data_IF_183847738453
#
_entry.id   IF_183847738453
#
_cell.length_a   1.000
_cell.length_b   1.000
_cell.length_c   1.000
_cell.angle_alpha   90.00
_cell.angle_beta   90.00
_cell.angle_gamma   90.00
#
_symmetry.space_group_name_H-M   'P 1'
#
loop_
_entity.id
_entity.type
_entity.pdbx_description
1 polymer ?
#
# COMPACT_ATOMS: atom_id res chain seq x y z
N UNK A 1 1.38 8.74 46.39
CA UNK A 1 -0.16 9.39 47.19
C UNK A 1 0.22 10.74 47.32
N UNK A 2 -0.30 11.71 46.22
CA UNK A 2 -0.18 12.69 46.42
C UNK A 2 -1.54 13.43 47.89
N UNK A 3 -0.78 14.43 48.58
CA UNK A 3 -1.99 14.64 49.19
C UNK A 3 -2.79 15.51 48.56
N UNK A 4 -4.03 15.98 49.13
CA UNK A 4 -5.28 16.97 48.27
C UNK A 4 -5.67 17.79 49.35
N UNK A 5 -5.46 19.06 49.35
CA UNK A 5 -5.97 19.78 50.18
C UNK A 5 -7.70 20.40 50.60
N UNK A 6 -8.61 19.00 49.44
CA UNK A 6 -9.73 18.92 49.78
C UNK A 6 -10.28 18.27 48.97
N UNK A 7 -11.38 17.32 49.47
CA UNK A 7 -12.29 16.25 48.53
C UNK A 7 -12.81 16.80 47.11
N UNK A 8 -13.21 18.36 47.42
CA UNK A 8 -13.75 18.98 46.04
C UNK A 8 -12.20 18.86 44.82
N UNK A 9 -11.19 19.38 45.71
CA UNK A 9 -9.88 19.34 44.54
C UNK A 9 -9.48 18.08 44.21
N UNK A 10 -9.90 17.09 45.15
CA UNK A 10 -9.90 15.65 44.26
C UNK A 10 -10.76 15.03 42.93
N UNK A 11 -11.95 15.74 43.39
CA UNK A 11 -13.37 15.41 42.07
C UNK A 11 -12.86 16.22 41.82
N UNK A 12 -12.34 17.43 41.23
CA UNK A 12 -11.90 18.08 40.09
C UNK A 12 -10.77 17.78 39.32
N UNK A 13 -9.83 17.15 39.72
CA UNK A 13 -8.20 16.82 38.81
C UNK A 13 -8.78 15.35 38.83
N UNK A 14 -10.06 14.36 39.26
CA UNK A 14 -10.25 13.68 39.04
C UNK A 14 -10.90 13.76 37.40
N UNK A 15 -12.05 14.14 37.99
CA UNK A 15 -13.06 14.62 36.46
C UNK A 15 -12.18 15.21 34.98
N UNK A 16 -11.23 16.23 35.74
CA UNK A 16 -11.22 17.06 34.49
C UNK A 16 -9.63 15.69 33.56
N UNK A 17 -9.33 15.08 34.73
CA UNK A 17 -8.68 14.00 34.03
C UNK A 17 -8.91 13.19 33.05
N UNK A 18 -10.22 12.03 33.42
CA UNK A 18 -11.13 11.74 32.64
C UNK A 18 -11.77 12.66 31.75
N UNK A 19 -11.97 13.63 31.41
CA UNK A 19 -12.78 14.36 30.39
C UNK A 19 -11.35 14.79 29.04
N UNK A 20 -10.21 14.49 29.41
CA UNK A 20 -9.23 14.62 28.98
C UNK A 20 -8.82 13.53 27.98
N UNK A 21 -8.67 12.47 28.60
CA UNK A 21 -8.82 10.98 28.41
C UNK A 21 -9.26 10.77 27.35
N UNK A 22 -11.00 10.91 27.31
CA UNK A 22 -12.02 10.74 26.81
C UNK A 22 -11.93 11.84 25.64
N UNK A 23 -11.61 12.94 25.75
CA UNK A 23 -11.26 13.80 24.71
C UNK A 23 -10.39 13.31 23.55
N UNK A 24 -9.46 12.32 24.38
CA UNK A 24 -7.95 12.20 23.41
C UNK A 24 -8.51 10.44 22.88
N UNK A 25 -9.31 9.90 23.76
CA UNK A 25 -9.56 8.63 23.01
C UNK A 25 -11.04 9.04 21.98
N UNK A 26 -11.57 9.62 22.06
CA UNK A 26 -12.93 10.03 20.80
C UNK A 26 -11.76 10.50 19.85
N UNK A 27 -11.08 11.96 19.62
CA UNK A 27 -10.19 11.92 18.58
C UNK A 27 -9.33 11.28 18.16
N UNK A 28 -8.48 9.78 18.54
CA UNK A 28 -7.77 8.68 18.41
C UNK A 28 -8.52 7.68 17.19
N UNK A 29 -9.72 7.45 18.02
CA UNK A 29 -11.02 7.05 17.54
C UNK A 29 -11.14 7.62 15.96
N UNK A 30 -11.70 8.55 15.99
CA UNK A 30 -11.53 9.39 14.45
C UNK A 30 -10.63 9.06 13.29
N UNK A 31 -9.39 9.22 13.84
CA UNK A 31 -8.16 8.94 12.84
C UNK A 31 -8.01 7.89 12.67
N UNK A 32 -8.06 6.90 13.66
CA UNK A 32 -8.21 5.50 13.63
C UNK A 32 -8.94 5.31 12.38
N UNK A 33 -10.19 5.43 12.52
CA UNK A 33 -11.55 4.50 11.40
C UNK A 33 -11.18 5.23 10.11
N UNK A 34 -10.42 6.30 9.77
CA UNK A 34 -9.79 6.81 8.68
C UNK A 34 -8.97 5.80 8.17
N UNK A 35 -7.78 6.10 9.14
CA UNK A 35 -6.47 5.25 8.54
C UNK A 35 -6.92 3.91 8.42
N UNK A 36 -7.76 3.34 9.72
CA UNK A 36 -7.84 2.03 9.46
C UNK A 36 -8.61 1.52 7.68
N UNK A 37 -9.50 2.56 7.25
CA UNK A 37 -10.21 2.17 5.77
C UNK A 37 -9.23 2.93 4.50
N UNK A 38 -8.43 3.35 5.00
CA UNK A 38 -7.62 3.64 3.52
C UNK A 38 -6.09 2.52 3.77
N UNK A 39 -6.16 1.53 5.06
CA UNK A 39 -5.48 0.40 5.11
C UNK A 39 -6.08 -0.54 4.29
N UNK A 40 -7.34 -0.61 5.10
CA UNK A 40 -8.23 -1.51 3.86
C UNK A 40 -8.36 -1.57 2.69
N UNK A 41 -8.50 -0.31 2.16
CA UNK A 41 -8.79 -0.08 0.48
C UNK A 41 -7.40 -0.06 -0.04
N UNK A 42 -6.28 -0.62 0.39
CA UNK A 42 -4.99 -0.37 -0.18
C UNK A 42 -4.32 -1.61 0.10
N UNK A 43 -5.22 -2.32 0.88
CA UNK A 43 -4.61 -3.99 1.05
C UNK A 43 -5.57 -4.69 -0.38
N UNK A 44 -7.15 -4.01 -0.45
CA UNK A 44 -7.48 -4.80 -1.26
C UNK A 44 -7.27 -4.63 -2.61
N UNK A 45 -6.73 -3.38 -2.90
CA UNK A 45 -6.31 -2.80 -4.40
C UNK A 45 -5.23 -3.68 -4.70
N UNK A 46 -4.28 -3.73 -3.39
CA UNK A 46 -2.91 -4.89 -3.96
C UNK A 46 -3.01 -5.85 -4.58
N UNK A 47 -4.51 -6.73 -3.64
CA UNK A 47 -4.88 -8.31 -3.89
C UNK A 47 -5.41 -7.83 -5.69
N UNK A 48 -6.21 -7.28 -5.75
CA UNK A 48 -6.54 -6.95 -7.13
C UNK A 48 -5.38 -6.71 -8.21
N UNK A 49 -4.17 -5.89 -8.11
CA UNK A 49 -2.99 -5.84 -8.43
C UNK A 49 -2.49 -7.59 -8.78
N UNK A 50 -2.40 -8.04 -7.82
CA UNK A 50 -1.38 -9.24 -7.67
C UNK A 50 -2.34 -10.26 -8.80
N UNK A 51 -3.37 -10.32 -8.33
CA UNK A 51 -4.08 -11.03 -9.25
C UNK A 51 -3.93 -10.83 -11.07
N UNK A 52 -4.29 -9.50 -11.07
CA UNK A 52 -4.04 -8.97 -12.44
C UNK A 52 -2.54 -9.20 -12.97
N UNK A 53 -1.34 -9.14 -12.29
CA UNK A 53 0.21 -9.31 -12.23
C UNK A 53 0.04 -10.98 -12.68
N UNK A 54 -1.00 -11.96 -12.24
CA UNK A 54 -0.34 -13.66 -11.96
C UNK A 54 -0.95 -13.45 -13.61
N UNK A 55 -2.43 -12.75 -13.88
CA UNK A 55 -2.82 -13.38 -15.07
C UNK A 55 -1.89 -12.91 -16.65
N UNK A 56 -0.73 -12.23 -16.09
CA UNK A 56 0.07 -11.65 -17.36
C UNK A 56 1.17 -12.97 -17.14
N UNK A 57 1.29 -13.93 -16.37
CA UNK A 57 2.41 -14.54 -16.64
C UNK A 57 2.39 -15.81 -18.00
N UNK A 58 1.18 -15.99 -18.19
CA UNK A 58 1.37 -16.73 -19.70
C UNK A 58 1.73 -15.92 -21.02
N UNK A 59 2.11 -14.71 -20.94
CA UNK A 59 2.08 -13.92 -22.31
C UNK A 59 3.48 -14.32 -23.03
N UNK A 60 4.21 -15.28 -22.89
CA UNK A 60 5.39 -15.88 -23.72
C UNK A 60 4.23 -16.84 -24.85
N UNK A 61 2.82 -17.31 -24.25
CA UNK A 61 2.54 -17.94 -24.91
C UNK A 61 1.63 -17.02 -25.96
N UNK A 62 1.17 -16.47 -25.53
CA UNK A 62 0.80 -15.04 -26.49
C UNK A 62 1.66 -15.29 -27.82
N UNK A 63 3.21 -14.84 -27.55
CA UNK A 63 4.54 -14.64 -28.43
C UNK A 63 4.48 -15.83 -29.18
N UNK A 64 4.51 -17.02 -28.63
CA UNK A 64 4.38 -17.93 -29.65
C UNK A 64 3.10 -18.71 -30.47
N UNK A 65 2.02 -18.01 -29.88
CA UNK A 65 0.63 -18.62 -31.10
C UNK A 65 0.99 -17.42 -31.53
N UNK A 66 1.26 -16.23 -31.70
CA UNK A 66 1.88 -15.38 -32.85
C UNK A 66 2.63 -15.57 -33.85
N UNK A 67 3.69 -16.56 -33.13
CA UNK A 67 4.76 -16.95 -34.03
C UNK A 67 4.15 -18.00 -34.96
N UNK A 68 3.49 -18.95 -34.61
CA UNK A 68 3.07 -20.28 -35.08
C UNK A 68 2.06 -19.78 -35.84
N UNK A 69 1.01 -18.97 -35.71
CA UNK A 69 0.13 -18.31 -36.60
C UNK A 69 1.09 -17.72 -37.98
N UNK A 70 1.64 -16.78 -37.71
CA UNK A 70 2.80 -16.71 -38.70
C UNK A 70 3.50 -17.06 -39.86
N UNK A 71 3.94 -18.56 -38.90
CA UNK A 71 4.34 -19.42 -39.61
C UNK A 71 3.47 -20.21 -40.55
N UNK A 72 2.24 -20.23 -40.48
CA UNK A 72 0.88 -21.02 -40.63
C UNK A 72 -0.12 -20.03 -41.83
N UNK A 73 0.29 -18.73 -41.72
CA UNK A 73 -0.23 -18.17 -42.60
C UNK A 73 -0.72 -18.10 -43.98
N UNK A 74 -0.40 -19.06 -44.72
CA UNK A 74 -0.23 -19.95 -46.22
C UNK A 74 -1.57 -20.53 -45.74
N UNK A 75 -2.01 -21.61 -44.70
CA UNK A 75 -3.02 -22.61 -44.64
C UNK A 75 -3.91 -21.83 -44.25
N UNK A 76 -4.22 -20.57 -43.63
CA UNK A 76 -4.91 -19.63 -43.54
C UNK A 76 -6.19 -18.92 -44.52
N UNK A 77 -7.01 -19.52 -44.32
CA UNK A 77 -8.27 -18.85 -45.62
C UNK A 77 -9.33 -17.74 -44.77
N UNK A 78 -9.31 -17.36 -45.58
CA UNK A 78 -10.20 -15.88 -44.59
C UNK A 78 -11.98 -16.03 -44.34
N UNK A 79 -12.40 -15.27 -43.29
CA UNK A 79 -13.21 -16.35 -42.69
C UNK A 79 -13.55 -17.52 -41.76
N UNK A 80 -11.87 -17.97 -41.78
CA UNK A 80 -11.84 -19.20 -40.75
C UNK A 80 -11.58 -18.92 -39.46
N UNK A 81 -12.35 -19.60 -38.68
CA UNK A 81 -12.52 -19.71 -37.03
C UNK A 81 -11.46 -20.42 -36.19
N UNK A 82 -10.94 -21.45 -36.80
CA UNK A 82 -9.61 -22.50 -36.03
C UNK A 82 -8.48 -22.17 -36.78
N UNK A 83 -7.65 -22.40 -36.38
CA UNK A 83 -6.47 -22.90 -36.94
C UNK A 83 -5.86 -24.91 -36.42
N UNK A 84 -5.64 -25.23 -37.18
CA UNK A 84 -4.51 -26.49 -36.58
C UNK A 84 -3.19 -26.59 -36.78
N UNK A 85 -2.62 -26.65 -36.11
CA UNK A 85 -1.05 -26.33 -36.03
C UNK A 85 -0.04 -27.07 -35.24
N UNK A 86 0.97 -28.07 -35.58
CA UNK A 86 1.84 -28.33 -34.54
C UNK A 86 2.71 -27.12 -34.06
N UNK A 87 2.95 -27.14 -32.73
CA UNK A 87 3.47 -26.54 -31.88
C UNK A 87 5.05 -26.91 -31.46
N UNK A 88 5.58 -25.63 -32.53
CA UNK A 88 7.19 -25.86 -32.75
C UNK A 88 7.90 -25.51 -31.17
N UNK A 89 7.38 -24.91 -30.45
CA UNK A 89 7.76 -24.87 -28.66
C UNK A 89 7.53 -25.62 -27.92
N UNK A 90 6.59 -27.16 -28.50
CA UNK A 90 6.42 -28.22 -27.63
C UNK A 90 7.70 -29.50 -27.81
N UNK A 91 8.57 -29.69 -27.31
CA UNK A 91 9.79 -30.86 -27.61
C UNK A 91 8.61 -32.00 -28.72
N UNK A 92 7.70 -32.39 -28.41
CA UNK A 92 6.81 -33.20 -28.58
C UNK A 92 5.79 -32.88 -30.02
N UNK A 93 6.20 -31.82 -30.33
CA UNK A 93 5.84 -31.05 -31.67
C UNK A 93 4.15 -31.34 -31.33
N UNK A 94 3.40 -31.12 -30.29
CA UNK A 94 1.74 -31.72 -30.17
C UNK A 94 1.06 -30.07 -31.25
N UNK A 95 0.05 -30.78 -31.67
CA UNK A 95 -1.02 -30.01 -32.47
C UNK A 95 -2.03 -29.22 -31.58
N UNK A 96 -2.31 -27.71 -31.93
CA UNK A 96 -2.57 -27.14 -31.21
C UNK A 96 -3.73 -26.18 -32.11
N UNK A 97 -4.84 -26.34 -31.20
CA UNK A 97 -6.00 -25.27 -32.05
C UNK A 97 -6.04 -24.01 -31.76
N UNK A 98 -5.54 -23.20 -32.33
CA UNK A 98 -5.80 -21.65 -32.10
C UNK A 98 -6.68 -21.01 -32.47
N UNK A 99 -7.23 -20.32 -31.83
CA UNK A 99 -8.93 -19.84 -32.25
C UNK A 99 -8.53 -18.33 -33.01
N UNK A 100 -9.44 -18.05 -33.95
CA UNK A 100 -8.97 -16.93 -34.99
C UNK A 100 -10.31 -15.74 -35.33
N UNK A 101 -10.28 -14.72 -35.52
CA UNK A 101 -11.31 -13.82 -35.57
C UNK A 101 -11.42 -13.78 -36.85
N UNK A 102 -12.65 -14.21 -37.68
CA UNK A 102 -13.09 -14.32 -38.99
C UNK A 102 -13.63 -13.22 -39.72
N UNK A 103 -13.20 -12.33 -38.82
CA UNK A 103 -13.85 -10.79 -39.38
C UNK A 103 -12.41 -9.92 -39.85
N UNK A 104 -11.24 -10.28 -39.42
CA UNK A 104 -10.08 -9.90 -39.87
C UNK A 104 -9.10 -10.71 -40.61
N UNK A 105 -8.21 -10.12 -41.13
CA UNK A 105 -7.29 -10.81 -42.09
C UNK A 105 -6.66 -11.75 -40.62
N UNK A 106 -5.85 -12.90 -41.62
CA UNK A 106 -4.69 -13.70 -41.00
C UNK A 106 -3.70 -13.37 -40.16
N UNK A 107 -3.10 -12.14 -41.11
CA UNK A 107 -2.03 -11.67 -40.66
C UNK A 107 -2.46 -10.40 -39.54
N UNK A 108 -3.58 -9.92 -39.41
CA UNK A 108 -4.04 -9.07 -38.74
C UNK A 108 -4.72 -10.15 -37.05
N UNK A 109 -4.73 -11.10 -37.43
CA UNK A 109 -5.00 -12.20 -36.50
C UNK A 109 -3.85 -12.27 -35.36
N UNK A 110 -2.40 -12.68 -36.24
CA UNK A 110 -1.31 -12.39 -35.83
C UNK A 110 -0.62 -11.34 -35.03
N UNK A 111 -1.12 -10.31 -36.22
CA UNK A 111 -0.30 -9.03 -35.23
C UNK A 111 -1.55 -8.56 -33.95
N UNK A 112 -2.43 -8.93 -33.52
CA UNK A 112 -3.29 -9.17 -32.70
C UNK A 112 -2.59 -10.08 -31.02
N UNK A 113 -2.18 -11.43 -31.53
CA UNK A 113 -1.65 -12.28 -30.40
C UNK A 113 -0.06 -10.93 -29.98
N UNK A 114 0.70 -10.27 -30.54
CA UNK A 114 1.73 -9.87 -30.68
C UNK A 114 1.51 -8.35 -29.74
N UNK A 115 0.05 -8.03 -30.06
CA UNK A 115 -0.17 -6.61 -29.42
C UNK A 115 -0.81 -6.86 -27.83
N UNK A 116 -1.27 -8.18 -27.89
CA UNK A 116 -1.74 -8.53 -26.73
C UNK A 116 -0.17 -9.13 -25.73
N UNK A 117 0.71 -9.28 -26.59
CA UNK A 117 1.70 -10.09 -25.84
C UNK A 117 2.59 -8.70 -25.32
N UNK A 118 2.83 -7.59 -25.89
CA UNK A 118 3.03 -6.32 -25.96
C UNK A 118 2.12 -5.50 -24.40
N UNK A 119 1.20 -5.75 -24.12
CA UNK A 119 0.07 -5.47 -23.53
C UNK A 119 0.33 -6.04 -22.24
N UNK A 120 0.85 -7.13 -22.11
CA UNK A 120 0.82 -7.98 -20.95
C UNK A 120 2.32 -7.85 -20.15
N UNK A 121 2.98 -7.47 -20.91
CA UNK A 121 4.59 -7.48 -21.08
C UNK A 121 4.63 -5.62 -20.23
N UNK A 122 3.92 -4.95 -20.68
CA UNK A 122 4.07 -3.50 -20.56
C UNK A 122 2.90 -3.65 -19.03
N UNK A 123 1.82 -4.40 -19.37
CA UNK A 123 1.13 -4.19 -17.34
C UNK A 123 1.96 -5.07 -16.47
N UNK A 124 3.01 -5.68 -16.93
CA UNK A 124 3.73 -6.22 -15.56
C UNK A 124 4.78 -5.40 -15.01
N UNK A 125 5.27 -4.44 -15.81
CA UNK A 125 6.20 -3.27 -15.57
C UNK A 125 5.47 -3.00 -14.33
N UNK A 126 4.45 -2.75 -14.97
CA UNK A 126 3.44 -1.17 -14.64
C UNK A 126 3.20 -1.77 -13.04
N UNK A 127 2.66 -3.19 -12.85
CA UNK A 127 2.03 -3.35 -12.01
C UNK A 127 2.71 -3.99 -10.86
N UNK A 128 4.22 -4.49 -10.87
CA UNK A 128 5.33 -4.87 -10.35
C UNK A 128 5.65 -3.28 -9.74
N UNK A 129 5.76 -2.26 -10.02
CA UNK A 129 6.06 -0.96 -9.74
C UNK A 129 5.28 -0.39 -8.96
N UNK A 130 3.40 -0.79 -9.43
CA UNK A 130 2.39 -0.57 -8.49
C UNK A 130 2.57 -1.12 -6.92
N UNK A 131 2.50 -2.39 -7.02
CA UNK A 131 2.52 -3.17 -6.03
C UNK A 131 3.55 -2.80 -5.07
N UNK A 132 4.78 -2.74 -5.17
CA UNK A 132 5.89 -2.29 -4.79
C UNK A 132 5.90 -0.83 -3.53
N UNK A 133 5.33 0.38 -4.33
CA UNK A 133 4.51 1.47 -3.46
C UNK A 133 3.20 1.30 -3.55
N UNK A 134 2.53 0.24 -3.17
CA UNK A 134 1.58 0.37 -2.33
C UNK A 134 1.86 -0.81 -1.40
N UNK A 135 2.43 -1.77 -1.37
CA UNK A 135 2.86 -2.34 0.28
C UNK A 135 3.93 -1.39 0.80
N UNK A 136 4.51 -0.47 0.34
CA UNK A 136 5.49 0.91 0.93
C UNK A 136 4.12 1.23 2.03
N UNK A 137 3.25 1.94 0.95
CA UNK A 137 1.95 2.19 1.50
C UNK A 137 1.18 1.82 3.24
N UNK A 138 0.98 0.38 2.53
CA UNK A 138 0.24 -0.51 3.51
C UNK A 138 1.50 0.09 4.69
N UNK A 139 2.44 -0.62 4.46
CA UNK A 139 3.18 -0.79 5.86
C UNK A 139 3.28 0.54 6.49
N UNK A 140 3.43 1.82 6.13
CA UNK A 140 3.18 3.01 6.45
C UNK A 140 1.68 3.08 7.57
N UNK A 141 0.55 2.71 6.90
CA UNK A 141 -0.46 2.86 7.35
C UNK A 141 -0.69 2.07 8.54
N UNK A 142 0.14 0.68 8.51
CA UNK A 142 0.21 -0.06 9.55
C UNK A 142 0.70 0.64 10.65
N UNK A 143 2.07 1.16 10.57
CA UNK A 143 2.62 2.04 11.57
C UNK A 143 2.52 3.04 12.05
N UNK A 144 1.10 3.71 11.50
CA UNK A 144 0.37 4.95 11.79
C UNK A 144 -0.55 4.58 12.84
N UNK A 145 -1.35 2.88 12.98
CA UNK A 145 -2.38 2.83 13.27
C UNK A 145 -1.55 2.54 14.91
N UNK A 146 -0.50 1.45 14.62
CA UNK A 146 0.66 0.90 16.05
C UNK A 146 1.10 2.16 17.07
N UNK A 147 0.87 3.96 15.94
CA UNK A 147 1.37 5.17 16.51
C UNK A 147 0.47 5.52 17.43
N UNK A 148 -1.53 5.34 16.81
CA UNK A 148 -2.27 5.54 16.93
C UNK A 148 -2.56 4.86 18.73
N UNK A 149 -2.68 3.33 18.73
CA UNK A 149 -2.33 2.89 19.76
C UNK A 149 -1.56 3.31 20.84
N UNK A 150 -0.80 3.95 20.79
CA UNK A 150 0.50 4.45 21.64
C UNK A 150 0.57 5.71 21.89
N UNK A 151 -0.95 6.76 21.61
CA UNK A 151 -0.81 7.91 21.78
C UNK A 151 -1.45 8.14 23.35
N UNK A 152 -0.57 8.77 23.83
CA UNK A 152 -1.68 9.39 25.50
C UNK A 152 -1.68 10.25 25.46
N UNK A 153 -1.34 11.19 24.67
CA UNK A 153 -1.72 12.80 24.66
C UNK A 153 -2.33 13.43 23.35
N UNK A 154 -2.85 14.59 23.97
CA UNK A 154 -3.55 15.32 22.45
C UNK A 154 -2.24 15.63 21.29
N UNK A 155 -1.28 15.83 22.07
CA UNK A 155 0.03 16.35 20.93
C UNK A 155 0.70 15.52 20.53
N UNK A 156 0.62 14.22 20.47
CA UNK A 156 0.68 12.95 19.74
C UNK A 156 -0.36 12.80 18.70
N UNK A 157 -1.52 13.08 19.13
CA UNK A 157 -2.31 13.08 18.03
C UNK A 157 -2.33 13.92 17.43
N UNK A 158 -2.49 15.09 17.59
CA UNK A 158 -1.64 15.99 16.67
C UNK A 158 -0.94 16.04 15.66
N UNK A 159 0.66 15.46 16.01
CA UNK A 159 1.93 15.23 15.21
C UNK A 159 1.34 13.94 14.71
N UNK A 160 0.99 12.73 14.62
CA UNK A 160 0.34 12.27 13.80
C UNK A 160 -0.42 12.60 12.59
N UNK A 161 -1.41 13.44 13.07
CA UNK A 161 -2.45 14.10 12.31
C UNK A 161 -1.71 14.74 11.14
N UNK A 162 -0.51 15.51 11.92
CA UNK A 162 0.38 16.65 10.70
C UNK A 162 0.79 15.69 9.50
N UNK A 163 1.76 14.47 10.15
CA UNK A 163 2.22 13.79 9.53
C UNK A 163 1.29 12.89 8.11
N UNK A 164 0.11 12.76 8.82
CA UNK A 164 -0.83 12.01 7.69
C UNK A 164 -0.99 13.10 6.55
N UNK A 165 -1.58 14.16 7.21
CA UNK A 165 -1.82 15.61 5.93
C UNK A 165 -0.34 15.72 5.18
N UNK A 166 0.71 16.01 5.35
CA UNK A 166 1.77 15.95 4.99
C UNK A 166 2.07 15.29 3.87
N UNK A 167 2.10 13.57 4.32
CA UNK A 167 1.92 12.46 3.18
C UNK A 167 0.33 12.29 2.33
N UNK A 168 -0.42 13.56 2.48
CA UNK A 168 -1.40 13.46 1.97
C UNK A 168 -2.67 12.92 1.71
N UNK A 169 -2.64 11.71 2.86
CA UNK A 169 -3.64 10.85 3.46
C UNK A 169 -4.82 11.49 4.14
N UNK A 170 -4.69 12.70 4.56
CA UNK A 170 -5.92 13.58 5.23
C UNK A 170 -5.62 14.98 4.88
N UNK A 171 -6.85 15.25 4.34
CA UNK A 171 -7.12 16.95 4.22
C UNK A 171 -6.84 17.70 5.44
N UNK A 172 -5.95 18.88 5.07
CA UNK A 172 -6.00 20.01 6.01
C UNK A 172 -7.70 20.42 6.64
N UNK A 173 -7.89 20.60 7.44
CA UNK A 173 -8.89 21.00 8.10
C UNK A 173 -8.96 22.51 8.67
N UNK A 174 -9.51 23.41 8.39
CA UNK A 174 -9.78 24.85 8.38
C UNK A 174 -10.66 24.76 9.60
N UNK A 175 -9.78 24.60 10.44
CA UNK A 175 -9.81 25.00 12.02
C UNK A 175 -8.89 25.82 12.55
N UNK A 176 -9.41 27.08 12.48
CA UNK A 176 -8.94 27.88 13.58
C UNK A 176 -7.70 27.83 14.18
N UNK A 177 -6.37 28.25 13.71
CA UNK A 177 -5.35 28.43 14.35
C UNK A 177 -5.01 27.38 15.81
N UNK A 178 -4.81 26.22 15.47
CA UNK A 178 -4.63 25.11 16.61
C UNK A 178 -3.32 25.55 17.06
N UNK A 179 -3.63 26.12 18.43
CA UNK A 179 -2.43 26.87 19.30
C UNK A 179 -1.46 25.75 18.89
N UNK A 180 -0.42 25.78 18.32
CA UNK A 180 0.91 25.04 18.13
C UNK A 180 1.55 24.58 19.41
N UNK A 181 1.20 23.00 19.57
CA UNK A 181 2.24 22.22 21.07
C UNK A 181 3.30 22.34 20.65
N UNK A 182 3.86 22.53 21.23
CA UNK A 182 5.83 21.86 21.58
C UNK A 182 5.78 20.62 20.72
N UNK A 183 6.45 20.54 20.44
CA UNK A 183 6.85 18.48 19.65
C UNK A 183 6.81 17.74 21.19
N UNK A 184 6.16 16.76 20.92
CA UNK A 184 6.21 15.65 22.16
C UNK A 184 7.58 15.25 22.05
N UNK A 185 8.02 14.52 23.01
CA UNK A 185 9.46 14.16 24.11
C UNK A 185 9.26 12.48 23.33
N UNK A 186 10.39 11.77 23.19
CA UNK A 186 10.40 10.47 22.34
C UNK A 186 10.33 9.36 24.07
N UNK A 187 9.75 8.41 23.84
CA UNK A 187 9.59 7.39 24.74
C UNK A 187 11.15 7.13 25.15
N UNK A 188 11.57 7.22 26.28
CA UNK A 188 12.53 6.57 26.80
C UNK A 188 12.64 5.45 27.78
N UNK A 189 13.30 4.45 27.58
CA UNK A 189 13.15 3.05 28.34
C UNK A 189 14.84 2.86 28.48
N UNK A 190 15.28 2.00 29.41
CA UNK A 190 16.25 1.25 29.39
C UNK A 190 16.54 -0.56 28.95
N UNK A 191 17.48 -0.47 28.18
CA UNK A 191 17.58 -2.08 27.96
C UNK A 191 18.04 -2.62 29.27
N UNK A 192 18.24 -4.25 29.26
CA UNK A 192 18.65 -4.88 30.64
C UNK A 192 20.44 -4.58 30.81
N UNK A 193 20.86 -4.26 30.03
CA UNK A 193 22.33 -3.86 29.89
C UNK A 193 22.84 -2.59 30.31
N UNK A 194 21.94 -1.60 30.86
CA UNK A 194 21.91 -0.31 31.24
C UNK A 194 21.84 0.86 29.91
N UNK A 195 21.42 0.56 28.37
CA UNK A 195 21.44 1.11 27.57
C UNK A 195 20.04 1.78 27.35
N UNK A 196 20.07 2.95 27.40
CA UNK A 196 18.94 4.11 26.82
C UNK A 196 18.22 3.83 25.81
N UNK A 197 17.40 3.44 25.64
CA UNK A 197 16.03 3.04 24.26
C UNK A 197 15.54 4.15 23.86
N UNK A 198 15.45 5.14 23.24
CA UNK A 198 14.49 6.11 22.44
C UNK A 198 13.56 5.16 21.50
N UNK A 199 12.28 5.90 21.83
CA UNK A 199 11.26 5.47 20.80
C UNK A 199 10.48 6.85 20.63
N UNK A 200 10.45 7.09 19.24
CA UNK A 200 9.30 8.04 18.78
C UNK A 200 8.12 7.90 19.15
N UNK A 201 7.35 9.10 19.06
CA UNK A 201 5.48 8.24 18.98
C UNK A 201 4.66 8.62 17.63
N UNK A 202 5.80 8.91 16.77
CA UNK A 202 5.52 8.69 15.63
C UNK A 202 6.63 8.93 14.58
N UNK A 203 6.15 8.20 13.41
CA UNK A 203 7.38 8.12 12.19
C UNK A 203 8.10 8.74 12.13
N UNK A 204 7.61 10.05 12.01
CA UNK A 204 8.47 11.41 11.58
C UNK A 204 9.58 11.74 12.75
N UNK A 205 9.11 11.34 14.09
CA UNK A 205 9.92 11.47 15.60
C UNK A 205 11.11 10.12 15.10
N UNK A 206 10.44 8.89 14.94
CA UNK A 206 11.81 7.96 14.45
C UNK A 206 12.69 8.10 13.34
N UNK A 207 12.45 9.03 12.52
CA UNK A 207 13.29 9.34 11.83
C UNK A 207 14.14 10.09 12.10
N UNK A 208 13.88 11.41 13.05
CA UNK A 208 14.31 12.20 13.42
C UNK A 208 15.51 11.71 14.04
N UNK A 209 15.17 10.70 15.19
CA UNK A 209 16.26 10.11 16.13
C UNK A 209 17.02 9.41 15.50
N UNK A 210 16.66 8.56 14.29
CA UNK A 210 17.27 7.64 13.57
C UNK A 210 18.44 8.85 12.63
N UNK A 211 17.94 9.81 11.97
CA UNK A 211 18.78 10.65 11.46
C UNK A 211 19.61 11.44 11.43
N UNK A 212 19.03 12.03 12.83
CA UNK A 212 19.75 13.01 13.51
C UNK A 212 20.54 13.55 14.59
N UNK A 213 19.67 12.04 15.52
CA UNK A 213 20.38 12.01 17.15
C UNK A 213 21.15 10.94 17.11
N UNK A 214 21.10 9.80 16.49
CA UNK A 214 21.33 8.56 16.43
C UNK A 214 23.26 9.03 16.01
N UNK A 215 24.29 8.98 17.46
CA UNK A 215 25.43 8.83 16.97
C UNK A 215 25.90 7.83 15.76
N UNK A 216 26.72 8.06 14.62
CA UNK A 216 27.27 7.10 13.99
C UNK A 216 28.22 6.50 14.58
N UNK A 217 28.01 4.80 14.68
CA UNK A 217 29.70 3.90 15.26
C UNK A 217 30.46 4.12 14.48
#
# INVERSE_FOLDING_TARGET
QEPYDSFSQLLDRFYAARDRADSIRQSSQAIRKTVSNLHARTARKLENQRKELAATHDRERLRQLGDILTANLYAIRRGQTKLRAADFYDPDMKEIEITLNPAISPQQNAAKFYKDYQKAKNAEKILTEQIMKGEQELAYLASVLDALTRAESARDLQEIRAELVSGGFLRETDRKKRMKLPPSRPMRFMSSDGFPIFVGRSNRQNDRLTTRTAEKW
#
